data_IF_424277945316
#
_entry.id   IF_424277945316
#
_cell.length_a   1.000
_cell.length_b   1.000
_cell.length_c   1.000
_cell.angle_alpha   90.00
_cell.angle_beta   90.00
_cell.angle_gamma   90.00
#
_symmetry.space_group_name_H-M   'P 1'
#
loop_
_entity.id
_entity.type
_entity.pdbx_description
1 polymer ?
#
# COMPACT_ATOMS: atom_id res chain seq x y z
N UNK A 1 12.67 -9.83 19.14
CA UNK A 1 12.96 -10.77 18.18
C UNK A 1 14.19 -10.19 16.95
N UNK A 2 14.02 -8.87 17.05
CA UNK A 2 15.14 -8.51 15.58
C UNK A 2 16.41 -8.08 15.96
N UNK A 3 16.86 -8.31 17.30
CA UNK A 3 18.17 -7.90 17.95
C UNK A 3 18.73 -9.04 17.93
N UNK A 4 18.06 -10.29 17.84
CA UNK A 4 18.42 -11.79 17.89
C UNK A 4 19.18 -12.15 16.58
N UNK A 5 18.16 -11.72 15.43
CA UNK A 5 18.50 -12.17 13.72
C UNK A 5 19.92 -11.48 14.02
N UNK A 6 20.43 -10.14 14.27
CA UNK A 6 21.44 -8.90 13.75
C UNK A 6 22.82 -10.09 14.29
N UNK A 7 22.83 -10.48 15.51
CA UNK A 7 23.68 -10.61 16.43
C UNK A 7 23.74 -11.94 16.10
N UNK A 8 23.14 -12.48 15.23
CA UNK A 8 23.07 -13.94 14.91
C UNK A 8 24.18 -14.22 13.95
N UNK A 9 24.67 -13.48 12.95
CA UNK A 9 25.58 -13.66 11.49
C UNK A 9 27.02 -12.78 12.08
N UNK A 10 26.86 -12.42 13.04
CA UNK A 10 28.10 -11.97 14.34
C UNK A 10 28.51 -13.35 14.85
N UNK A 11 27.82 -13.15 16.01
CA UNK A 11 27.95 -14.26 16.71
C UNK A 11 28.38 -15.93 16.03
N UNK A 12 27.85 -16.32 14.70
CA UNK A 12 28.14 -17.41 14.29
C UNK A 12 29.20 -17.02 12.91
N UNK A 13 30.25 -15.92 13.44
CA UNK A 13 31.18 -15.25 12.48
C UNK A 13 31.47 -15.50 11.59
N UNK A 14 30.22 -15.82 10.57
CA UNK A 14 29.71 -16.69 9.07
C UNK A 14 30.49 -15.46 8.25
N UNK A 15 30.63 -14.14 8.45
CA UNK A 15 31.48 -13.01 8.03
C UNK A 15 32.75 -13.06 8.27
N UNK A 16 33.33 -13.99 8.80
CA UNK A 16 34.59 -14.22 8.88
C UNK A 16 35.16 -15.44 8.04
N UNK A 17 34.23 -16.23 7.72
CA UNK A 17 33.93 -17.48 7.27
C UNK A 17 34.45 -17.10 5.49
N UNK A 18 33.25 -16.04 4.86
CA UNK A 18 33.23 -15.30 3.35
C UNK A 18 34.24 -14.62 3.66
N UNK A 19 35.31 -13.96 4.48
CA UNK A 19 36.02 -13.23 4.22
C UNK A 19 37.26 -13.88 3.85
N UNK A 20 37.46 -15.23 4.75
CA UNK A 20 39.03 -16.07 4.99
C UNK A 20 38.23 -17.08 2.90
N UNK A 21 37.20 -17.32 2.90
CA UNK A 21 36.93 -17.90 1.43
C UNK A 21 37.80 -16.77 0.45
N UNK A 22 36.95 -15.98 0.58
CA UNK A 22 37.25 -14.77 -0.67
C UNK A 22 38.74 -13.92 -0.61
N UNK A 23 39.81 -14.82 0.33
CA UNK A 23 40.82 -13.80 0.72
C UNK A 23 40.84 -12.55 0.87
N UNK A 24 39.65 -11.80 1.70
CA UNK A 24 40.04 -10.12 1.95
C UNK A 24 39.87 -10.01 2.70
N UNK A 25 40.44 -10.50 3.96
CA UNK A 25 41.00 -10.63 5.06
C UNK A 25 41.91 -9.24 5.52
N UNK A 26 42.75 -9.13 4.70
CA UNK A 26 43.79 -7.75 4.64
C UNK A 26 43.22 -6.34 4.07
N UNK A 27 42.22 -6.59 3.48
CA UNK A 27 41.38 -5.25 2.94
C UNK A 27 40.31 -5.00 3.54
N UNK A 28 39.22 -5.44 4.50
CA UNK A 28 38.07 -5.48 4.88
C UNK A 28 38.50 -4.35 6.25
N UNK A 29 37.37 -3.42 6.58
CA UNK A 29 37.42 -2.78 7.65
C UNK A 29 36.87 -3.45 8.62
N UNK A 30 36.57 -3.41 10.11
CA UNK A 30 35.78 -3.73 11.07
C UNK A 30 34.77 -3.36 10.94
N UNK A 31 34.17 -5.11 11.37
CA UNK A 31 32.63 -4.94 10.78
C UNK A 31 31.98 -3.86 12.44
N UNK A 32 31.31 -2.75 11.51
CA UNK A 32 30.55 -1.68 12.18
C UNK A 32 28.89 -1.83 12.26
N UNK A 33 28.13 -2.92 13.38
CA UNK A 33 26.76 -2.91 13.41
C UNK A 33 26.52 -1.69 14.56
N UNK A 34 26.63 -0.68 14.80
CA UNK A 34 26.31 0.07 15.69
C UNK A 34 24.70 0.63 15.39
N UNK A 35 24.76 1.10 14.04
CA UNK A 35 23.69 2.13 13.94
C UNK A 35 22.41 0.53 13.38
N UNK A 36 22.70 -0.10 13.14
CA UNK A 36 21.49 -1.61 13.19
C UNK A 36 21.34 -1.77 14.64
N UNK A 37 22.17 -2.01 15.79
CA UNK A 37 22.03 -2.66 16.50
C UNK A 37 21.19 -1.64 17.48
N UNK A 38 21.24 -0.04 16.96
CA UNK A 38 20.43 1.14 17.46
C UNK A 38 18.93 0.73 16.80
N UNK A 39 18.88 0.54 15.66
CA UNK A 39 17.63 0.43 15.09
C UNK A 39 16.54 -0.54 15.63
N UNK A 40 17.38 -1.73 15.60
CA UNK A 40 17.01 -3.07 16.28
C UNK A 40 16.40 -2.89 17.82
N UNK A 41 17.11 -2.17 18.82
CA UNK A 41 16.65 -1.27 19.73
C UNK A 41 15.75 -0.52 19.97
N UNK A 42 15.69 0.17 19.18
CA UNK A 42 14.30 1.37 18.91
C UNK A 42 13.31 0.40 18.10
N UNK A 43 13.38 -0.47 17.32
CA UNK A 43 11.79 -1.03 16.80
C UNK A 43 11.37 -2.66 18.31
N UNK A 44 12.47 -3.03 19.08
CA UNK A 44 11.81 -3.55 20.12
C UNK A 44 11.17 -3.25 21.22
N UNK A 45 11.41 -1.35 21.50
CA UNK A 45 11.12 -0.56 22.12
C UNK A 45 9.73 0.37 22.05
N UNK A 46 9.13 0.08 21.00
CA UNK A 46 7.90 0.69 20.51
C UNK A 46 6.65 -0.11 21.08
N UNK A 47 5.89 1.18 21.84
CA UNK A 47 4.99 0.29 22.80
C UNK A 47 3.18 1.34 21.91
N UNK A 48 3.65 2.23 21.69
CA UNK A 48 2.55 2.97 21.43
C UNK A 48 1.89 2.72 20.37
N UNK A 49 0.93 2.24 20.29
CA UNK A 49 0.69 2.16 18.49
C UNK A 49 -0.09 2.95 17.09
N UNK A 50 0.12 2.74 16.31
CA UNK A 50 -0.51 3.70 15.50
C UNK A 50 -1.15 2.39 14.58
N UNK A 51 -2.51 2.67 14.44
CA UNK A 51 -3.53 1.72 13.69
C UNK A 51 -3.80 2.27 11.98
N UNK A 52 -2.92 1.62 11.17
CA UNK A 52 -2.99 2.03 9.40
C UNK A 52 -3.57 1.21 8.66
N UNK A 53 -5.34 1.22 8.33
CA UNK A 53 -6.18 0.77 7.56
C UNK A 53 -5.82 0.46 6.46
N UNK A 54 -5.27 -0.79 5.94
CA UNK A 54 -4.64 -0.89 4.42
C UNK A 54 -5.94 -1.87 3.92
N UNK A 55 -6.30 -0.84 2.69
CA UNK A 55 -7.25 -1.59 1.50
C UNK A 55 -7.10 -2.33 0.77
N UNK A 56 -6.77 -3.61 0.68
CA UNK A 56 -6.00 -4.61 -0.02
C UNK A 56 -7.18 -5.41 -1.16
N UNK A 57 -6.77 -6.22 -2.33
CA UNK A 57 -7.47 -7.40 -2.47
C UNK A 57 -6.98 -8.47 -1.79
N UNK A 58 -6.24 -9.02 -1.46
CA UNK A 58 -5.40 -10.13 -0.70
C UNK A 58 -4.77 -9.78 0.85
N UNK A 59 -6.12 -9.58 1.19
CA UNK A 59 -6.14 -9.28 3.23
C UNK A 59 -5.63 -10.82 3.48
N UNK A 60 -5.42 -11.77 3.13
CA UNK A 60 -4.55 -13.61 3.03
C UNK A 60 -3.20 -13.24 2.80
N UNK A 61 -2.56 -12.28 2.36
CA UNK A 61 -1.47 -12.49 1.38
C UNK A 61 -0.35 -11.29 1.61
N UNK A 62 0.29 -10.95 3.08
CA UNK A 62 0.80 -10.28 3.09
C UNK A 62 1.90 -9.82 2.32
N UNK A 63 2.61 -11.08 1.75
CA UNK A 63 3.39 -11.02 0.62
C UNK A 63 3.57 -10.07 -0.18
N UNK A 64 2.36 -9.52 -0.89
CA UNK A 64 1.75 -8.68 -2.34
C UNK A 64 1.97 -7.04 -2.03
N UNK A 65 2.25 -6.65 -0.16
CA UNK A 65 2.13 -5.66 -0.10
C UNK A 65 3.28 -5.48 1.08
N UNK A 66 4.54 -6.13 0.54
CA UNK A 66 5.74 -6.05 1.31
C UNK A 66 6.45 -5.08 1.14
N UNK A 67 6.41 -4.38 -0.10
CA UNK A 67 6.84 -2.64 -0.30
C UNK A 67 6.55 -1.64 0.65
N UNK A 68 5.06 -1.95 0.60
CA UNK A 68 4.80 -0.82 1.32
C UNK A 68 4.81 -1.00 3.07
N UNK A 69 3.91 -2.43 3.33
CA UNK A 69 4.06 -2.61 4.93
C UNK A 69 5.83 -2.54 5.36
N UNK A 70 6.58 -2.30 4.60
CA UNK A 70 8.09 -1.67 4.99
C UNK A 70 8.71 -0.35 5.01
N UNK A 71 7.91 0.23 4.05
CA UNK A 71 8.13 1.02 4.23
C UNK A 71 7.37 2.28 5.55
N UNK A 72 5.68 1.38 5.32
CA UNK A 72 5.23 2.32 6.71
C UNK A 72 5.92 1.44 8.21
N UNK A 73 6.64 0.49 8.06
CA UNK A 73 7.70 0.46 9.20
C UNK A 73 8.39 1.23 9.92
N UNK A 74 9.56 1.25 8.43
CA UNK A 74 10.23 2.35 8.42
C UNK A 74 9.88 3.66 9.10
N UNK A 75 8.78 4.26 8.53
CA UNK A 75 8.31 5.57 9.12
C UNK A 75 7.74 5.48 10.30
N UNK A 76 7.26 4.14 11.00
CA UNK A 76 6.47 4.10 11.85
C UNK A 76 7.80 3.89 13.18
N UNK A 77 8.64 3.49 12.42
CA UNK A 77 10.09 3.27 13.77
C UNK A 77 10.24 4.69 13.93
N UNK A 78 10.73 5.39 12.64
CA UNK A 78 11.16 7.12 12.73
C UNK A 78 10.24 7.77 13.84
N UNK A 79 8.95 7.86 13.91
CA UNK A 79 8.03 8.85 14.37
C UNK A 79 8.12 7.96 15.74
N UNK A 80 8.62 6.64 16.34
CA UNK A 80 8.19 5.72 17.86
C UNK A 80 7.33 5.48 17.98
N UNK A 81 6.74 5.17 17.00
CA UNK A 81 5.36 3.81 16.74
C UNK A 81 5.27 2.86 16.82
N UNK A 82 4.28 1.93 17.21
CA UNK A 82 4.05 0.61 17.26
C UNK A 82 3.20 0.37 15.71
N UNK A 83 3.89 0.41 14.57
CA UNK A 83 2.88 0.06 13.21
C UNK A 83 1.66 -1.15 13.91
N UNK A 84 0.72 -0.85 13.62
CA UNK A 84 -0.89 -2.15 13.34
C UNK A 84 -1.20 -1.71 12.28
N UNK A 85 -1.12 -3.04 11.46
CA UNK A 85 -2.05 -2.68 10.22
C UNK A 85 -3.51 -3.61 10.09
N UNK A 86 -4.52 -2.86 10.50
CA UNK A 86 -5.97 -3.26 9.97
C UNK A 86 -5.86 -3.64 8.45
N UNK A 87 -5.78 -4.35 8.34
CA UNK A 87 -6.45 -5.24 6.71
C UNK A 87 -7.88 -5.03 6.60
N UNK A 88 -8.55 -4.26 5.53
CA UNK A 88 -9.35 -4.02 5.30
C UNK A 88 -9.54 -4.40 4.22
N UNK A 89 -11.09 -5.53 3.56
CA UNK A 89 -11.51 -6.05 2.46
C UNK A 89 -12.26 -5.18 1.49
N UNK A 90 -11.81 -4.20 0.32
CA UNK A 90 -13.02 -3.28 -0.62
C UNK A 90 -14.15 -3.97 -0.45
N UNK A 91 -13.93 -5.42 -0.83
CA UNK A 91 -15.40 -5.53 -1.34
C UNK A 91 -16.33 -5.87 -0.03
N UNK A 92 -16.07 -6.04 0.85
CA UNK A 92 -16.66 -6.39 2.41
C UNK A 92 -17.26 -5.16 2.77
N UNK A 93 -17.02 -3.92 2.20
CA UNK A 93 -17.68 -2.46 1.90
C UNK A 93 -18.60 -2.21 1.59
N UNK A 94 -18.47 -2.93 0.15
CA UNK A 94 -19.50 -2.42 -1.06
C UNK A 94 -21.26 -3.09 -0.74
N UNK A 95 -22.33 -2.23 -0.99
CA UNK A 95 -23.46 -2.50 -0.96
C UNK A 95 -23.54 -3.71 -1.50
N UNK A 96 -23.36 -4.71 -2.04
CA UNK A 96 -24.17 -5.90 -2.69
C UNK A 96 -23.68 -6.95 -1.22
N UNK A 97 -22.39 -6.80 -0.83
CA UNK A 97 -21.79 -7.46 0.59
C UNK A 97 -22.69 -6.99 2.06
N UNK A 98 -23.23 -5.66 2.14
CA UNK A 98 -23.88 -5.21 2.81
C UNK A 98 -25.51 -6.01 2.84
N UNK A 99 -25.98 -6.46 1.90
CA UNK A 99 -26.78 -7.24 1.96
C UNK A 99 -27.00 -8.74 2.02
N UNK A 100 -26.12 -9.42 1.25
CA UNK A 100 -25.80 -10.90 1.17
C UNK A 100 -25.39 -11.28 2.71
N UNK A 101 -24.74 -10.53 3.08
CA UNK A 101 -23.52 -10.50 4.47
C UNK A 101 -23.24 -9.77 5.30
N UNK A 102 -24.48 -9.37 6.26
CA UNK A 102 -24.71 -7.48 6.79
C UNK A 102 -23.83 -8.01 8.03
N UNK A 103 -23.29 -8.90 8.84
CA UNK A 103 -22.14 -9.22 10.04
C UNK A 103 -21.12 -8.99 9.25
N UNK A 104 -20.50 -9.85 8.01
CA UNK A 104 -19.14 -8.95 7.47
C UNK A 104 -19.10 -7.68 7.38
N UNK A 105 -20.39 -7.01 6.66
CA UNK A 105 -19.95 -5.72 6.62
C UNK A 105 -19.82 -4.79 7.43
N UNK A 106 -20.46 -5.30 9.15
CA UNK A 106 -20.88 -4.77 10.33
C UNK A 106 -19.57 -4.78 11.15
N UNK A 107 -18.89 -5.98 10.67
CA UNK A 107 -17.42 -6.09 11.48
C UNK A 107 -16.53 -5.53 10.81
N UNK A 108 -15.87 -5.54 9.14
CA UNK A 108 -15.19 -4.83 8.38
C UNK A 108 -15.42 -3.09 9.31
N UNK A 109 -16.76 -2.71 8.90
CA UNK A 109 -17.06 -1.12 9.50
C UNK A 109 -16.22 -0.68 10.70
N UNK A 110 -16.79 -1.84 11.40
CA UNK A 110 -16.48 -1.75 13.31
C UNK A 110 -14.83 -1.56 13.53
N UNK A 111 -14.17 -2.57 12.60
CA UNK A 111 -12.32 -2.68 12.53
C UNK A 111 -11.58 -0.99 12.13
N UNK A 112 -12.55 -0.84 10.52
CA UNK A 112 -12.18 0.60 9.86
C UNK A 112 -12.22 1.49 10.49
N UNK A 113 -13.54 1.83 11.20
CA UNK A 113 -13.51 3.17 12.60
C UNK A 113 -12.54 3.22 13.97
N UNK A 114 -11.45 1.79 13.73
CA UNK A 114 -10.45 2.30 14.78
C UNK A 114 -9.09 2.63 14.25
N UNK A 115 -9.55 3.11 12.70
CA UNK A 115 -7.85 2.96 12.43
C UNK A 115 -7.54 4.68 12.47
N UNK A 116 -6.52 4.75 12.52
CA UNK A 116 -6.01 6.59 12.53
C UNK A 116 -5.57 7.06 11.42
N UNK A 117 -5.23 6.33 10.37
CA UNK A 117 -4.78 6.71 9.15
C UNK A 117 -5.40 5.55 8.21
N UNK A 118 -5.32 5.79 6.65
CA UNK A 118 -5.89 5.11 5.53
C UNK A 118 -4.93 5.00 4.48
N UNK A 119 -4.85 4.01 3.85
CA UNK A 119 -3.37 3.84 2.87
C UNK A 119 -4.24 2.74 2.24
N UNK A 120 -4.87 3.63 0.47
CA UNK A 120 -4.86 2.75 -0.38
C UNK A 120 -4.01 2.25 -1.46
N UNK A 121 -2.81 1.39 -1.52
CA UNK A 121 -2.23 0.75 -2.05
C UNK A 121 -2.62 0.49 -3.71
N UNK A 122 -1.73 0.27 -4.24
CA UNK A 122 -1.49 0.43 -5.86
C UNK A 122 -2.81 -1.19 -5.75
N UNK A 123 -3.65 -1.44 -6.99
CA UNK A 123 -4.69 -1.99 -7.72
C UNK A 123 -4.70 -1.95 -8.79
N UNK A 124 -5.10 -3.53 -9.18
CA UNK A 124 -5.39 -3.82 -10.84
C UNK A 124 -6.51 -4.09 -10.54
N UNK A 125 -7.76 -4.00 -11.85
CA UNK A 125 -8.77 -4.77 -11.83
C UNK A 125 -10.05 -4.03 -10.91
N UNK A 126 -11.43 -3.71 -11.62
CA UNK A 126 -12.63 -3.42 -11.19
C UNK A 126 -13.03 -3.41 -9.82
N UNK A 127 -12.93 -4.89 -9.31
CA UNK A 127 -13.35 -5.50 -8.32
C UNK A 127 -12.42 -4.54 -6.81
N UNK A 128 -13.79 -4.28 -5.97
CA UNK A 128 -13.54 -3.48 -4.82
C UNK A 128 -13.33 -2.06 -4.92
N UNK A 129 -13.75 -1.65 -6.37
CA UNK A 129 -13.47 0.27 -6.38
C UNK A 129 -14.97 0.75 -5.59
N UNK A 130 -15.43 0.41 -5.77
CA UNK A 130 -16.67 1.08 -5.49
C UNK A 130 -16.74 0.94 -3.66
N UNK A 131 -16.14 0.22 -3.20
CA UNK A 131 -15.68 -0.13 -1.63
C UNK A 131 -14.51 0.60 -1.41
N UNK A 132 -13.74 1.04 -2.25
CA UNK A 132 -12.57 2.03 -2.13
C UNK A 132 -13.08 3.20 -1.98
N UNK A 133 -14.00 3.50 -2.67
CA UNK A 133 -14.87 5.22 -3.12
C UNK A 133 -15.46 5.30 -1.91
N UNK A 134 -15.94 4.44 -1.51
CA UNK A 134 -16.64 4.48 0.17
C UNK A 134 -15.81 4.79 1.10
N UNK A 135 -14.31 4.72 1.19
CA UNK A 135 -13.36 4.68 2.16
C UNK A 135 -13.09 5.53 1.88
N UNK A 136 -12.59 6.37 0.65
CA UNK A 136 -11.90 7.95 0.36
C UNK A 136 -13.31 8.47 0.87
N UNK A 137 -14.18 8.34 0.84
CA UNK A 137 -15.61 9.11 1.00
C UNK A 137 -15.53 8.99 2.57
N UNK A 138 -15.83 8.23 3.35
CA UNK A 138 -15.77 8.04 4.52
C UNK A 138 -14.19 8.84 5.13
N UNK A 139 -13.07 8.39 4.86
CA UNK A 139 -11.52 9.21 5.53
C UNK A 139 -12.18 10.76 5.34
N UNK A 140 -12.42 11.19 3.82
CA UNK A 140 -12.63 12.70 4.04
C UNK A 140 -13.55 13.46 5.49
N UNK A 141 -14.84 12.63 4.75
CA UNK A 141 -16.02 13.56 5.53
C UNK A 141 -15.54 13.18 7.30
N UNK A 142 -14.45 12.42 7.64
CA UNK A 142 -14.49 11.99 9.20
C UNK A 142 -13.11 12.72 9.23
N UNK A 143 -11.92 13.54 8.51
CA UNK A 143 -10.86 14.03 8.58
C UNK A 143 -9.71 12.96 9.37
N UNK A 144 -9.94 11.63 8.07
CA UNK A 144 -8.99 10.81 8.61
C UNK A 144 -7.60 11.10 7.77
N UNK A 145 -6.28 11.14 8.14
CA UNK A 145 -5.70 10.97 6.92
C UNK A 145 -5.20 10.12 5.83
N UNK A 146 -5.24 9.98 4.97
CA UNK A 146 -5.31 9.58 3.47
C UNK A 146 -4.28 9.47 2.60
N UNK A 147 -3.68 8.41 2.87
CA UNK A 147 -2.62 8.32 1.37
C UNK A 147 -3.20 7.01 0.31
N UNK A 148 -3.33 7.36 -1.04
CA UNK A 148 -3.48 6.65 -2.12
C UNK A 148 -2.33 6.79 -2.64
N UNK A 149 -1.86 5.27 -2.89
CA UNK A 149 -0.78 5.18 -4.08
C UNK A 149 -1.32 4.82 -5.24
N UNK A 150 -0.94 5.12 -6.31
CA UNK A 150 -1.42 4.36 -7.54
C UNK A 150 -2.92 5.12 -7.60
N UNK A 151 -3.15 3.85 -7.87
CA UNK A 151 -4.65 3.57 -7.72
C UNK A 151 -5.98 4.57 -6.64
N UNK A 152 -5.15 4.29 -6.09
CA UNK A 152 -5.52 5.17 -4.46
C UNK A 152 -5.59 6.68 -4.52
N UNK A 153 -4.83 7.18 -5.44
CA UNK A 153 -4.70 8.33 -5.85
C UNK A 153 -6.22 8.71 -6.78
N UNK A 154 -6.05 7.94 -7.70
CA UNK A 154 -7.49 7.99 -8.97
C UNK A 154 -8.64 7.69 -8.15
N UNK A 155 -8.83 7.00 -7.36
CA UNK A 155 -9.92 6.67 -6.34
C UNK A 155 -10.55 7.95 -5.48
N UNK A 156 -9.44 8.61 -5.31
CA UNK A 156 -9.65 9.97 -4.51
C UNK A 156 -10.06 10.99 -5.29
N UNK A 157 -9.60 11.11 -6.90
CA UNK A 157 -10.55 11.92 -7.50
C UNK A 157 -11.70 11.77 -7.99
N UNK A 158 -12.12 10.46 -8.45
CA UNK A 158 -13.43 9.77 -8.06
C UNK A 158 -14.18 10.65 -7.42
N UNK A 159 -14.06 9.80 -5.96
CA UNK A 159 -14.82 10.41 -4.99
C UNK A 159 -14.93 11.55 -4.61
N UNK A 160 -14.17 12.94 -5.07
CA UNK A 160 -14.11 14.20 -4.46
C UNK A 160 -15.00 14.48 -6.12
N UNK A 161 -14.56 14.44 -7.12
CA UNK A 161 -15.91 14.34 -8.07
C UNK A 161 -17.34 13.90 -8.16
N UNK A 162 -17.68 12.99 -7.78
CA UNK A 162 -18.91 12.26 -7.33
C UNK A 162 -19.58 13.22 -5.83
N UNK A 163 -18.74 13.29 -4.90
CA UNK A 163 -19.37 13.55 -4.11
C UNK A 163 -19.28 15.28 -3.62
N UNK A 164 -18.02 15.93 -4.04
CA UNK A 164 -17.90 17.43 -3.49
C UNK A 164 -18.02 18.46 -4.79
N UNK A 165 -17.69 17.92 -6.66
CA UNK A 165 -18.26 18.68 -7.81
C UNK A 165 -19.31 18.34 -8.31
N UNK A 166 -20.22 17.05 -7.45
CA UNK A 166 -21.69 16.64 -7.75
C UNK A 166 -21.37 16.04 -9.25
N UNK A 167 -20.53 15.64 -9.82
CA UNK A 167 -20.35 15.02 -10.99
C UNK A 167 -21.29 13.46 -10.72
N UNK A 168 -22.19 13.12 -10.78
CA UNK A 168 -22.68 11.72 -10.85
C UNK A 168 -22.33 11.05 -11.93
N UNK A 169 -21.81 9.38 -11.62
CA UNK A 169 -21.43 8.93 -12.80
C UNK A 169 -19.92 9.49 -12.60
N UNK A 170 -19.15 10.17 -11.87
CA UNK A 170 -17.90 9.78 -12.09
C UNK A 170 -16.97 8.66 -12.02
N UNK A 171 -16.58 8.56 -12.88
CA UNK A 171 -15.35 7.45 -12.65
C UNK A 171 -14.08 7.47 -13.86
N UNK A 172 -13.08 6.15 -13.59
CA UNK A 172 -12.26 6.18 -14.78
C UNK A 172 -12.60 5.32 -16.25
N UNK A 173 -11.88 5.56 -17.23
CA UNK A 173 -11.92 4.55 -18.48
C UNK A 173 -11.63 3.55 -17.56
N UNK A 174 -10.80 3.15 -16.81
CA UNK A 174 -10.69 2.04 -16.63
C UNK A 174 -11.30 0.99 -16.59
N UNK A 175 -12.54 1.76 -15.36
CA UNK A 175 -13.43 0.81 -14.68
C UNK A 175 -14.60 0.79 -15.15
N UNK A 176 -15.05 2.17 -16.08
CA UNK A 176 -15.90 2.38 -16.41
C UNK A 176 -15.84 3.31 -17.55
N UNK A 177 -16.05 2.51 -18.69
CA UNK A 177 -15.34 3.40 -20.06
C UNK A 177 -17.07 3.94 -20.13
N UNK A 178 -18.42 3.68 -20.10
CA UNK A 178 -19.39 4.48 -20.38
C UNK A 178 -19.36 5.25 -19.15
N UNK A 179 -19.26 5.49 -18.01
CA UNK A 179 -19.55 6.65 -17.25
C UNK A 179 -19.53 8.10 -18.41
N UNK A 180 -20.63 8.65 -17.73
CA UNK A 180 -20.78 10.08 -17.99
C UNK A 180 -19.93 11.18 -17.95
N UNK A 181 -18.78 11.29 -16.59
CA UNK A 181 -18.31 11.91 -16.11
C UNK A 181 -16.75 10.98 -16.17
N UNK A 182 -15.93 11.23 -17.16
CA UNK A 182 -14.57 10.52 -17.10
C UNK A 182 -13.26 11.49 -16.34
N UNK A 183 -13.18 11.01 -15.34
CA UNK A 183 -12.29 12.02 -14.49
C UNK A 183 -10.31 11.16 -15.08
N UNK A 184 -10.80 9.99 -14.98
CA UNK A 184 -9.12 9.74 -15.01
C UNK A 184 -9.21 9.28 -16.93
N UNK A 185 -8.25 9.27 -17.39
CA UNK A 185 -8.35 8.85 -18.58
C UNK A 185 -6.68 7.69 -18.75
N UNK A 186 -6.85 6.92 -19.77
CA UNK A 186 -5.71 6.64 -20.06
C UNK A 186 -4.64 7.22 -20.92
N UNK A 187 -3.54 7.21 -20.43
CA UNK A 187 -2.82 8.16 -21.93
C UNK A 187 -1.54 7.69 -22.03
N UNK A 188 -0.58 6.49 -22.79
CA UNK A 188 0.63 6.35 -22.87
C UNK A 188 1.35 7.23 -23.12
N UNK A 189 2.67 7.01 -23.18
CA UNK A 189 3.82 7.62 -23.23
C UNK A 189 4.40 7.30 -24.62
N UNK A 190 4.05 8.09 -25.29
CA UNK A 190 4.46 8.62 -26.46
C UNK A 190 5.98 9.02 -26.79
N UNK A 191 6.99 8.28 -26.81
CA UNK A 191 8.36 8.38 -26.97
C UNK A 191 8.64 8.61 -28.67
N UNK A 192 9.41 9.23 -29.12
CA UNK A 192 9.52 9.56 -30.35
C UNK A 192 10.26 8.42 -31.35
N UNK A 193 10.26 7.00 -30.69
CA UNK A 193 10.46 5.67 -30.90
C UNK A 193 9.02 4.55 -31.80
N UNK A 194 8.15 5.38 -30.50
CA UNK A 194 6.93 4.52 -30.68
C UNK A 194 5.76 4.87 -31.32
N UNK A 195 6.05 6.47 -32.08
CA UNK A 195 5.34 6.32 -33.54
C UNK A 195 5.52 6.20 -34.77
N UNK A 196 6.61 5.27 -34.96
CA UNK A 196 6.51 4.33 -35.97
C UNK A 196 5.54 3.17 -35.34
N UNK A 197 5.53 2.33 -34.62
CA UNK A 197 5.06 1.42 -34.36
C UNK A 197 3.49 1.78 -33.68
N UNK A 198 2.69 2.58 -33.43
CA UNK A 198 1.64 3.04 -33.51
C UNK A 198 0.84 3.05 -34.61
N UNK A 199 1.64 3.19 -36.12
CA UNK A 199 1.22 2.57 -37.33
C UNK A 199 1.00 1.35 -37.89
N UNK A 200 1.11 0.11 -36.86
CA UNK A 200 0.13 -0.82 -36.90
C UNK A 200 -0.52 -1.42 -36.43
N UNK A 201 -1.74 -1.96 -37.07
CA UNK A 201 -2.95 -2.13 -37.16
C UNK A 201 -3.08 -2.80 -35.17
N UNK A 202 -2.25 -3.43 -34.62
CA UNK A 202 -2.17 -4.08 -33.08
C UNK A 202 -2.25 -3.05 -31.96
N UNK A 203 -2.29 -1.96 -32.11
CA UNK A 203 -2.81 -0.90 -30.81
C UNK A 203 -4.00 0.10 -31.16
N UNK A 204 -4.83 -0.71 -32.00
CA UNK A 204 -6.38 -0.07 -32.08
C UNK A 204 -7.80 -1.10 -30.85
N UNK A 205 -7.13 -1.96 -30.42
CA UNK A 205 -8.03 -2.83 -29.73
C UNK A 205 -7.23 -3.07 -28.31
N UNK A 206 -7.09 -1.64 -27.65
CA UNK A 206 -7.04 -1.86 -26.43
C UNK A 206 -8.12 -0.64 -25.83
#
# INVERSE_FOLDING_TARGET
>A
MQRACLSLIKDQKAHEAILKALNLLSVVRKLNLKEWMAMATRCDMLHEPVRVAMFGKYTSLSDAYLSVLKALLHASVACRRKLVIIWVSATDLEGATAIESPDVNRATWNLFKTADAVVVPDGFVDRGVEGKIIDAKYARENKIPYLGICLGMQIAVIEYAGSILGLKNANSTEFDPNATNICVIFMLEVCFQTSLLLQTPFCKLV
#
